data_IF_199688795891
#
_entry.id   IF_199688795891
#
_cell.length_a   1.000
_cell.length_b   1.000
_cell.length_c   1.000
_cell.angle_alpha   90.00
_cell.angle_beta   90.00
_cell.angle_gamma   90.00
#
_symmetry.space_group_name_H-M   'P 1'
#
loop_
_entity.id
_entity.type
_entity.pdbx_description
1 polymer ?
#
# COMPACT_ATOMS: atom_id res chain seq x y z
N UNK A 1 7.86 4.83 0.78
CA UNK A 1 7.16 5.94 1.28
C UNK A 1 6.61 5.64 2.57
N UNK A 2 6.63 6.61 3.54
CA UNK A 2 5.70 6.42 4.77
C UNK A 2 4.55 6.59 4.74
N UNK A 3 3.24 5.83 6.05
CA UNK A 3 1.57 5.89 5.51
C UNK A 3 1.40 7.02 5.39
N UNK A 4 1.92 8.13 6.20
CA UNK A 4 1.34 9.54 5.57
C UNK A 4 1.24 9.53 3.71
N UNK A 5 1.89 9.34 3.43
CA UNK A 5 2.16 9.72 1.81
C UNK A 5 1.39 8.84 1.17
N UNK A 6 1.13 7.61 1.76
CA UNK A 6 0.41 6.48 1.23
C UNK A 6 -0.82 7.27 0.97
N UNK A 7 -1.21 7.60 2.14
CA UNK A 7 -2.85 7.62 2.13
C UNK A 7 -3.03 9.42 1.70
N UNK A 8 -2.09 10.62 1.95
CA UNK A 8 -2.31 11.30 1.01
C UNK A 8 -2.54 11.39 -0.66
N UNK A 9 -1.82 10.74 -0.98
CA UNK A 9 -1.90 10.11 -2.59
C UNK A 9 -3.06 9.16 -3.18
N UNK A 10 -3.44 8.46 -1.96
CA UNK A 10 -4.58 7.87 -2.37
C UNK A 10 -6.40 8.84 -1.95
N UNK A 11 -5.90 9.80 -0.90
CA UNK A 11 -6.40 11.25 -1.12
C UNK A 11 -7.13 11.62 -2.40
N UNK A 12 -6.10 12.04 -3.23
CA UNK A 12 -6.06 12.38 -4.28
C UNK A 12 -6.49 11.73 -5.56
N UNK A 13 -6.63 10.43 -5.47
CA UNK A 13 -7.04 9.77 -6.47
C UNK A 13 -8.26 9.76 -6.80
N UNK A 14 -9.04 9.78 -8.26
CA UNK A 14 -10.33 9.52 -8.42
C UNK A 14 -10.88 7.88 -7.92
N UNK A 15 -12.28 7.98 -7.89
CA UNK A 15 -12.87 6.63 -7.62
C UNK A 15 -12.91 5.51 -8.65
N UNK A 16 -12.07 4.25 -8.42
CA UNK A 16 -11.90 3.57 -9.76
C UNK A 16 -10.24 3.40 -9.96
N UNK A 17 -9.89 4.13 -9.28
CA UNK A 17 -8.13 4.16 -9.92
C UNK A 17 -7.45 3.89 -9.02
N UNK A 18 -6.39 3.16 -9.82
CA UNK A 18 -5.58 1.91 -8.95
C UNK A 18 -3.68 3.04 -8.62
N UNK A 19 -3.93 2.20 -7.60
CA UNK A 19 -2.13 3.08 -7.48
C UNK A 19 -1.33 2.27 -6.75
N UNK A 20 0.03 2.33 -7.28
CA UNK A 20 1.09 0.99 -6.35
C UNK A 20 2.02 1.90 -5.97
N UNK A 21 2.02 1.13 -4.48
CA UNK A 21 2.68 1.88 -3.51
C UNK A 21 4.05 0.26 -2.97
N UNK A 22 5.52 1.36 -2.81
CA UNK A 22 6.29 -0.09 -2.75
C UNK A 22 6.69 1.03 -1.19
N UNK A 23 6.74 -0.24 -0.28
CA UNK A 23 6.74 -0.38 1.27
C UNK A 23 8.13 -0.69 1.69
N UNK A 24 8.47 -0.29 2.72
CA UNK A 24 9.92 -0.90 2.89
C UNK A 24 9.78 -0.64 4.46
N UNK A 25 10.50 -1.89 5.15
CA UNK A 25 10.68 -2.14 6.56
C UNK A 25 9.52 -2.91 7.02
N UNK A 26 9.17 -3.45 8.26
CA UNK A 26 8.24 -4.01 8.75
C UNK A 26 6.97 -3.23 8.94
N UNK A 27 6.65 -2.21 9.69
CA UNK A 27 5.85 -1.35 9.97
C UNK A 27 4.75 -0.70 9.13
N UNK A 28 5.53 -0.21 7.98
CA UNK A 28 4.78 0.07 7.25
C UNK A 28 3.89 -1.23 6.30
N UNK A 29 4.24 -2.07 5.96
CA UNK A 29 4.18 -3.54 5.90
C UNK A 29 2.72 -3.84 6.42
N UNK A 30 2.56 -3.82 7.97
CA UNK A 30 1.88 -4.14 8.74
C UNK A 30 0.36 -2.88 8.98
N UNK A 31 0.91 -1.75 8.82
CA UNK A 31 0.22 -0.52 9.09
C UNK A 31 -1.05 -0.08 7.76
N UNK A 32 0.33 -0.07 6.00
CA UNK A 32 -0.66 0.68 5.41
C UNK A 32 -1.43 -0.22 4.95
N UNK A 33 -1.73 -1.65 4.83
CA UNK A 33 -2.71 -2.47 4.29
C UNK A 33 -4.08 -2.16 5.17
N UNK A 34 -3.59 -2.57 6.41
CA UNK A 34 -4.52 -2.54 7.69
C UNK A 34 -5.35 -0.82 7.59
N UNK A 35 -4.58 0.19 7.28
CA UNK A 35 -5.45 1.56 7.54
C UNK A 35 -6.38 1.83 5.70
N UNK A 36 -5.51 0.92 4.87
CA UNK A 36 -6.14 1.40 3.56
C UNK A 36 -7.96 0.61 3.57
N UNK A 37 -7.79 -0.79 3.94
CA UNK A 37 -9.28 -1.41 4.50
C UNK A 37 -9.87 -0.66 5.59
N UNK A 38 -9.40 0.11 6.64
CA UNK A 38 -10.31 1.26 7.23
C UNK A 38 -10.86 1.99 6.89
N UNK A 39 -10.33 2.48 5.61
CA UNK A 39 -10.95 3.89 4.81
C UNK A 39 -12.15 3.19 3.90
N UNK A 40 -12.11 2.07 3.73
CA UNK A 40 -12.85 1.51 2.54
C UNK A 40 -11.88 1.30 1.16
N UNK A 41 -11.28 1.20 1.24
CA UNK A 41 -10.81 1.00 -0.10
C UNK A 41 -9.90 -0.53 -0.56
N UNK A 42 -9.98 -1.24 -1.60
CA UNK A 42 -9.30 -2.15 -1.82
C UNK A 42 -8.22 -2.44 -2.38
N UNK A 43 -7.54 -3.56 -1.90
CA UNK A 43 -6.68 -3.81 -1.86
C UNK A 43 -6.63 -5.31 -2.98
N UNK A 44 -5.84 -4.63 -3.92
CA UNK A 44 -5.85 -5.66 -5.49
C UNK A 44 -4.77 -6.81 -5.13
N UNK A 45 -3.40 -6.39 -4.89
CA UNK A 45 -2.22 -7.28 -4.82
C UNK A 45 -1.60 -6.73 -4.20
N UNK A 46 -0.34 -7.86 -3.27
CA UNK A 46 0.84 -7.24 -2.68
C UNK A 46 1.72 -8.53 -2.84
N UNK A 47 2.56 -7.96 -3.58
CA UNK A 47 4.17 -8.97 -4.00
C UNK A 47 5.34 -8.36 -3.43
N UNK A 48 5.81 -9.72 -2.68
CA UNK A 48 7.13 -9.16 -2.51
C UNK A 48 8.53 -8.81 -3.30
N UNK A 49 9.42 -8.36 -3.47
CA UNK A 49 10.21 -7.52 -4.46
C UNK A 49 11.32 -8.64 -4.32
N UNK A 50 11.44 -9.33 -2.92
CA UNK A 50 12.78 -10.10 -2.95
C UNK A 50 12.35 -11.10 -2.21
N UNK A 51 12.23 -12.50 -2.46
CA UNK A 51 11.93 -13.50 -1.59
C UNK A 51 13.04 -14.35 -0.43
N UNK A 52 13.97 -13.74 -0.21
CA UNK A 52 14.87 -13.58 0.50
C UNK A 52 15.76 -12.85 1.50
N UNK A 53 14.87 -11.38 1.53
CA UNK A 53 14.83 -10.28 2.76
C UNK A 53 13.78 -10.26 3.05
N UNK A 54 13.49 -10.68 4.36
CA UNK A 54 12.32 -9.97 5.22
C UNK A 54 12.05 -8.61 5.34
N UNK A 55 12.96 -8.06 5.21
CA UNK A 55 12.48 -6.57 5.36
C UNK A 55 12.54 -6.14 3.75
N UNK A 56 12.79 -6.92 2.86
CA UNK A 56 12.78 -6.23 1.05
C UNK A 56 11.16 -5.35 0.77
N UNK A 57 11.53 -4.69 -0.23
CA UNK A 57 10.40 -3.63 -0.51
C UNK A 57 9.21 -4.67 -0.71
N UNK A 58 8.07 -3.90 -0.23
CA UNK A 58 6.42 -4.90 -0.73
C UNK A 58 6.09 -3.63 -1.50
N UNK A 59 5.48 -4.48 -2.76
CA UNK A 59 4.82 -3.72 -3.59
C UNK A 59 3.26 -3.78 -3.23
N UNK A 60 2.58 -2.72 -3.23
CA UNK A 60 1.09 -3.10 -2.10
C UNK A 60 0.29 -2.04 -3.68
N UNK A 61 -0.72 -2.68 -4.59
CA UNK A 61 -1.30 -2.00 -5.30
C UNK A 61 -3.23 -2.14 -5.09
N UNK A 62 -3.57 -1.03 -4.96
CA UNK A 62 -4.59 -0.41 -4.52
C UNK A 62 -5.74 0.32 -4.90
N UNK A 63 -7.06 -0.09 -5.14
CA UNK A 63 -8.26 0.42 -6.29
C UNK A 63 -8.43 1.36 -5.10
N UNK A 64 -8.69 2.63 -5.28
CA UNK A 64 -10.06 3.81 -4.40
C UNK A 64 -11.28 3.26 -5.28
N UNK A 65 -12.04 3.19 -4.01
CA UNK A 65 -13.35 2.34 -4.04
C UNK A 65 -14.44 4.25 -4.19
#
# INVERSE_FOLDING_TARGET
MTFVKAKLLIERMAPGETAEIWLKGWEPIENVPRSIRDLGHEILAMTRHSDNDPLGPHRLLICKK
#
